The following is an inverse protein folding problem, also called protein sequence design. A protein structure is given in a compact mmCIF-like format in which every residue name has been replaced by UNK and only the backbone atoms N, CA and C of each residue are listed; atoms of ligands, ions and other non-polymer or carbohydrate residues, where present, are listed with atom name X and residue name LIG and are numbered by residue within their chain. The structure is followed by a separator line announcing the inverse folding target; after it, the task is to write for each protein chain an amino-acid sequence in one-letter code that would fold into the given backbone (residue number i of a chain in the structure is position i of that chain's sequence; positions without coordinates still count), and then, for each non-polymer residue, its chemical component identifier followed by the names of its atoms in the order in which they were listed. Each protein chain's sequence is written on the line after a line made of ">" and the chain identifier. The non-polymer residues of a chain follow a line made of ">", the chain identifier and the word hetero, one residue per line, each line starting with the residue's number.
data_IF_985752284808
#
_entry.id   IF_985752284808
#
_cell.length_a   1.000
_cell.length_b   1.000
_cell.length_c   1.000
_cell.angle_alpha   90.00
_cell.angle_beta   90.00
_cell.angle_gamma   90.00
#
_symmetry.space_group_name_H-M   'P 1'
#
loop_
_entity.id
_entity.type
_entity.pdbx_description
1 polymer ?
#
# COMPACT_ATOMS: atom_id res chain seq x y z
N UNK A 1 -31.30 19.56 5.97
CA UNK A 1 -30.63 18.78 5.67
C UNK A 1 -29.35 18.40 6.72
N UNK A 2 -29.20 17.02 6.89
CA UNK A 2 -28.41 16.61 8.04
C UNK A 2 -26.94 17.08 7.58
N UNK A 3 -26.02 17.46 8.25
CA UNK A 3 -24.25 18.24 7.64
C UNK A 3 -24.05 16.86 8.34
N UNK A 4 -23.55 15.83 6.94
CA UNK A 4 -22.76 14.69 6.85
C UNK A 4 -21.75 14.90 7.95
N UNK A 5 -21.08 14.52 8.91
CA UNK A 5 -20.04 14.37 9.64
C UNK A 5 -18.82 14.78 8.88
N UNK A 6 -17.85 15.85 9.15
CA UNK A 6 -16.97 15.82 8.34
C UNK A 6 -15.65 14.25 8.34
N UNK A 7 -15.47 13.75 7.44
CA UNK A 7 -14.92 12.63 7.12
C UNK A 7 -13.54 12.20 8.05
N UNK A 8 -12.78 12.05 8.97
CA UNK A 8 -11.40 11.99 9.40
C UNK A 8 -10.25 12.63 8.45
N UNK A 9 -10.64 12.42 7.06
CA UNK A 9 -9.27 12.56 6.05
C UNK A 9 -10.11 13.83 5.27
N UNK A 10 -11.15 14.30 5.29
CA UNK A 10 -11.41 15.49 4.65
C UNK A 10 -10.32 16.61 4.69
N UNK A 11 -10.34 17.33 3.65
CA UNK A 11 -9.43 18.11 2.98
C UNK A 11 -7.89 17.33 3.26
N UNK A 12 -7.45 16.20 3.25
CA UNK A 12 -6.14 15.86 2.84
C UNK A 12 -5.86 14.91 1.18
N UNK A 13 -4.91 15.22 1.13
CA UNK A 13 -4.67 14.58 -0.31
C UNK A 13 -3.80 12.95 -0.04
N UNK A 14 -4.59 11.55 -0.69
CA UNK A 14 -3.42 10.68 -0.73
C UNK A 14 -3.17 9.89 -1.35
N UNK A 15 -1.95 9.99 -1.79
CA UNK A 15 -1.50 9.20 -3.21
C UNK A 15 -1.14 7.56 -2.82
N UNK A 16 -1.58 6.81 -3.48
CA UNK A 16 -2.10 5.22 -3.38
C UNK A 16 -1.64 4.74 -4.50
N UNK A 17 -0.26 3.58 -4.29
CA UNK A 17 0.25 3.18 -5.38
C UNK A 17 -0.42 1.87 -5.90
N UNK A 18 -0.61 1.22 -6.50
CA UNK A 18 -1.26 -0.11 -7.10
C UNK A 18 -3.08 -0.26 -6.60
N UNK A 19 -3.77 0.89 -6.59
CA UNK A 19 -4.73 1.20 -6.25
C UNK A 19 -5.85 0.64 -7.26
N UNK A 20 -5.40 0.03 -8.63
CA UNK A 20 -6.66 -1.05 -9.39
C UNK A 20 -7.46 -2.11 -8.96
N UNK A 21 -6.87 -2.43 -7.46
CA UNK A 21 -7.67 -3.99 -7.12
C UNK A 21 -7.17 -3.77 -5.38
N UNK A 22 -7.72 -5.20 -5.35
CA UNK A 22 -6.91 -5.67 -3.82
C UNK A 22 -7.32 -4.77 -2.72
N UNK A 23 -6.21 -4.73 -2.33
CA UNK A 23 -5.80 -3.57 -0.98
C UNK A 23 -5.77 -2.37 -0.78
N UNK A 24 -5.06 -2.40 -2.15
CA UNK A 24 -4.76 -0.54 -2.97
C UNK A 24 -6.15 -0.38 -2.89
N UNK A 25 -7.06 -1.12 -3.33
CA UNK A 25 -7.95 -0.76 -4.67
C UNK A 25 -9.31 -0.04 -2.94
N UNK A 26 -9.19 -1.26 -2.16
CA UNK A 26 -9.90 -1.20 -1.10
C UNK A 26 -9.35 0.10 0.21
N UNK A 27 -8.21 0.49 0.24
CA UNK A 27 -7.71 1.29 0.62
C UNK A 27 -7.89 2.85 -0.02
N UNK A 28 -8.16 2.59 -1.19
CA UNK A 28 -8.65 4.29 -2.07
C UNK A 28 -10.27 4.45 -1.44
N UNK A 29 -10.99 3.36 -1.71
CA UNK A 29 -12.71 3.52 -0.66
C UNK A 29 -12.58 3.76 0.45
N UNK A 30 -12.04 3.18 1.28
CA UNK A 30 -12.15 3.76 2.26
C UNK A 30 -11.54 4.96 2.84
N UNK A 31 -10.74 5.71 2.27
CA UNK A 31 -9.91 7.04 2.43
C UNK A 31 -10.81 7.99 1.79
N UNK A 32 -11.43 7.62 0.77
CA UNK A 32 -12.42 8.45 -0.11
C UNK A 32 -13.87 8.65 0.85
N UNK A 33 -14.35 7.75 1.28
CA UNK A 33 -15.16 7.34 2.30
C UNK A 33 -14.90 8.35 3.82
N UNK A 34 -13.94 8.54 4.13
CA UNK A 34 -13.36 9.66 5.53
C UNK A 34 -13.03 10.68 4.67
N UNK A 35 -13.54 11.64 3.05
CA UNK A 35 -13.21 12.50 2.97
C UNK A 35 -12.02 13.39 2.14
N UNK A 36 -11.03 11.92 1.97
CA UNK A 36 -9.72 12.34 1.03
C UNK A 36 -9.96 12.74 0.05
N UNK A 37 -9.32 13.62 -0.77
CA UNK A 37 -9.03 13.51 -2.07
C UNK A 37 -8.05 12.73 -2.86
N UNK A 38 -7.35 12.09 -3.86
CA UNK A 38 -6.87 10.97 -4.26
C UNK A 38 -6.02 11.09 -5.20
N UNK A 39 -4.50 10.86 -5.28
CA UNK A 39 -3.75 10.35 -6.61
C UNK A 39 -3.65 8.94 -6.54
N UNK A 40 -4.44 8.11 -7.74
CA UNK A 40 -4.17 6.66 -7.30
C UNK A 40 -3.26 6.57 -8.75
N UNK A 41 -2.46 5.26 -8.51
CA UNK A 41 -1.24 4.91 -9.61
C UNK A 41 -1.47 3.23 -9.33
N UNK A 42 -1.80 2.94 -10.91
CA UNK A 42 -1.31 1.89 -11.25
C UNK A 42 -1.20 1.47 -13.18
N UNK A 43 -1.26 0.47 -13.67
CA UNK A 43 -0.70 -0.13 -14.92
C UNK A 43 -2.56 -0.10 -15.75
N UNK A 44 -3.43 -0.50 -15.26
CA UNK A 44 -4.89 -0.47 -15.50
C UNK A 44 -6.14 0.66 -15.57
N UNK A 45 -6.01 1.79 -16.36
CA UNK A 45 -6.19 2.86 -16.78
C UNK A 45 -7.97 2.86 -16.27
N UNK A 46 -8.64 1.99 -16.92
CA UNK A 46 -9.30 1.47 -16.66
C UNK A 46 -10.60 1.37 -15.20
N UNK A 47 -9.51 0.83 -14.48
CA UNK A 47 -10.05 0.50 -13.10
C UNK A 47 -9.68 1.59 -12.29
N UNK A 48 -8.88 2.42 -12.69
CA UNK A 48 -8.64 3.55 -12.01
C UNK A 48 -9.23 4.48 -12.34
N UNK A 49 -9.79 4.73 -13.51
CA UNK A 49 -10.91 5.37 -13.75
C UNK A 49 -12.35 4.97 -13.25
N UNK A 50 -12.79 3.82 -13.33
CA UNK A 50 -14.09 3.90 -12.12
C UNK A 50 -13.55 4.03 -10.87
N UNK A 51 -12.42 4.42 -10.45
CA UNK A 51 -12.20 4.64 -8.65
C UNK A 51 -12.43 6.27 -8.82
N UNK A 52 -11.96 7.15 -10.24
CA UNK A 52 -12.45 8.46 -10.51
C UNK A 52 -13.64 8.57 -10.28
N UNK A 53 -14.71 8.33 -10.83
CA UNK A 53 -16.19 8.34 -11.09
C UNK A 53 -16.75 8.18 -9.72
N UNK A 54 -16.00 6.92 -8.90
CA UNK A 54 -16.64 6.92 -7.77
C UNK A 54 -16.21 8.50 -6.60
N UNK A 55 -15.45 8.46 -6.57
CA UNK A 55 -14.81 9.79 -6.24
C UNK A 55 -15.70 10.97 -6.34
N UNK A 56 -16.04 11.00 -7.54
CA UNK A 56 -16.56 12.49 -8.34
C UNK A 56 -18.50 12.26 -7.41
N UNK A 57 -18.81 10.96 -7.35
CA UNK A 57 -20.16 10.57 -6.31
C UNK A 57 -20.21 10.84 -5.31
N UNK A 58 -18.98 10.84 -4.64
CA UNK A 58 -18.71 11.46 -3.38
C UNK A 58 -18.20 12.47 -2.98
N UNK A 59 -18.08 13.73 -4.05
CA UNK A 59 -18.04 15.11 -4.23
C UNK A 59 -16.30 15.09 -3.91
N UNK A 60 -15.79 13.84 -4.07
CA UNK A 60 -14.26 13.99 -3.90
C UNK A 60 -13.42 14.19 -5.10
N UNK A 61 -12.43 14.74 -5.38
CA UNK A 61 -11.28 14.88 -6.47
C UNK A 61 -10.32 13.58 -6.38
N UNK A 62 -10.43 12.54 -7.72
CA UNK A 62 -9.22 11.87 -7.79
C UNK A 62 -8.71 11.90 -9.03
N UNK A 63 -7.16 11.77 -8.97
CA UNK A 63 -6.31 12.09 -9.99
C UNK A 63 -5.95 10.66 -10.90
N UNK A 64 -6.27 10.31 -12.08
CA UNK A 64 -5.38 9.17 -12.25
C UNK A 64 -4.46 9.22 -13.02
N UNK A 65 -3.16 8.69 -12.64
CA UNK A 65 -1.95 8.43 -12.64
C UNK A 65 -1.20 7.04 -13.41
N UNK A 66 -1.79 6.70 -14.56
CA UNK A 66 -1.63 5.47 -15.42
C UNK A 66 0.08 5.08 -15.27
N UNK A 67 0.44 4.11 -14.93
CA UNK A 67 2.40 4.13 -15.05
C UNK A 67 2.33 2.94 -14.45
N UNK A 68 4.13 2.66 -14.77
CA UNK A 68 4.09 0.92 -13.87
C UNK A 68 5.25 2.19 -12.94
N UNK A 69 5.29 1.15 -11.78
CA UNK A 69 5.56 1.93 -9.97
C UNK A 69 7.17 1.78 -10.17
N UNK A 70 7.18 0.78 -11.33
CA UNK A 70 8.94 0.61 -11.21
C UNK A 70 9.54 1.64 -11.93
N UNK A 71 9.19 2.76 -12.68
CA UNK A 71 10.12 3.64 -13.14
C UNK A 71 9.61 4.72 -12.18
N UNK A 72 10.18 5.79 -12.44
CA UNK A 72 11.13 7.27 -11.63
C UNK A 72 10.11 8.00 -12.33
N UNK A 73 9.55 8.20 -13.33
CA UNK A 73 9.28 9.15 -14.38
C UNK A 73 7.36 9.12 -13.59
N UNK A 74 6.98 7.76 -13.43
CA UNK A 74 5.79 7.60 -13.24
C UNK A 74 5.88 7.91 -11.33
N UNK A 75 6.30 7.96 -10.85
CA UNK A 75 6.70 8.64 -9.20
C UNK A 75 6.64 10.43 -9.45
N UNK A 76 7.62 10.69 -10.09
CA UNK A 76 7.13 12.05 -10.22
C UNK A 76 5.94 12.88 -10.78
N UNK A 77 5.50 12.14 -11.86
CA UNK A 77 4.25 12.65 -12.45
C UNK A 77 2.85 12.27 -11.37
N UNK A 78 2.85 11.16 -10.38
CA UNK A 78 2.17 11.34 -9.33
C UNK A 78 2.10 12.42 -8.06
N UNK A 79 3.61 12.68 -8.18
CA UNK A 79 3.70 13.70 -6.95
C UNK A 79 3.38 14.75 -7.50
N UNK A 80 3.72 15.07 -8.74
CA UNK A 80 3.23 16.61 -9.20
C UNK A 80 1.84 16.35 -9.90
N UNK A 81 0.97 15.83 -10.02
CA UNK A 81 -0.53 15.76 -9.98
C UNK A 81 -1.46 16.05 -8.53
N UNK A 82 -0.34 15.25 -7.32
CA UNK A 82 -1.16 15.76 -6.18
C UNK A 82 -0.82 17.24 -6.10
N UNK A 83 0.10 18.05 -6.27
CA UNK A 83 0.63 19.54 -5.58
C UNK A 83 -0.15 20.12 -6.59
N UNK A 84 -0.10 20.16 -7.77
CA UNK A 84 -0.69 21.16 -9.33
C UNK A 84 -1.89 20.86 -9.07
N UNK A 85 -2.35 19.83 -9.30
CA UNK A 85 -4.13 19.29 -9.32
C UNK A 85 -4.81 19.74 -8.33
N UNK A 86 -4.22 18.81 -7.16
CA UNK A 86 -5.08 18.86 -5.52
C UNK A 86 -4.80 19.90 -4.61
N UNK A 87 -3.40 20.13 -5.21
CA UNK A 87 -2.86 21.60 -4.16
C UNK A 87 -1.92 21.23 -3.19
N UNK A 88 -1.64 20.45 -2.62
CA UNK A 88 -1.23 19.35 -1.40
C UNK A 88 -1.00 18.04 -1.69
N UNK A 89 0.03 17.08 -0.79
CA UNK A 89 -0.21 15.97 -0.64
C UNK A 89 0.18 15.49 1.01
N UNK A 90 -0.50 14.55 1.52
CA UNK A 90 -0.41 14.59 3.36
C UNK A 90 0.12 13.35 3.47
N UNK A 91 -0.51 11.90 2.63
CA UNK A 91 -0.53 10.86 2.75
C UNK A 91 0.54 10.09 1.45
N UNK A 92 1.01 9.10 2.10
CA UNK A 92 1.61 8.21 0.92
C UNK A 92 1.31 7.02 0.98
N UNK A 93 0.70 5.69 -0.16
CA UNK A 93 0.13 4.61 0.72
C UNK A 93 1.34 3.74 -0.52
N UNK A 94 2.85 2.95 0.21
CA UNK A 94 3.61 2.26 -0.94
C UNK A 94 2.47 0.99 -0.70
N UNK A 95 1.56 0.54 -1.77
CA UNK A 95 0.81 -0.75 -1.58
C UNK A 95 1.39 -1.82 -3.06
N UNK A 96 1.31 -1.30 -4.09
CA UNK A 96 2.13 -1.86 -4.92
C UNK A 96 2.91 -2.54 -4.95
N UNK A 97 2.43 -4.15 -5.21
CA UNK A 97 3.40 -5.55 -5.31
C UNK A 97 3.03 -6.95 -6.04
N UNK A 98 3.99 -7.35 -6.03
CA UNK A 98 3.44 -8.86 -6.79
C UNK A 98 4.58 -10.02 -5.70
N UNK A 99 4.19 -10.86 -6.16
CA UNK A 99 4.59 -12.23 -5.41
C UNK A 99 4.26 -13.31 -6.51
N UNK A 100 5.73 -13.98 -6.43
CA UNK A 100 5.87 -15.10 -7.86
C UNK A 100 6.18 -15.82 -6.86
N UNK A 101 6.08 -17.54 -6.36
CA UNK A 101 6.41 -17.98 -5.86
C UNK A 101 6.71 -19.54 -6.08
N UNK A 102 8.23 -19.59 -5.67
CA UNK A 102 8.68 -21.07 -6.47
C UNK A 102 9.75 -21.40 -5.11
N UNK A 103 10.51 -22.28 -5.39
CA UNK A 103 11.54 -22.75 -4.64
C UNK A 103 12.61 -22.31 -4.91
N UNK A 104 13.60 -21.98 -4.24
CA UNK A 104 14.65 -20.88 -4.88
C UNK A 104 15.23 -21.54 -5.97
N UNK A 105 15.72 -23.06 -6.51
CA UNK A 105 16.29 -23.29 -7.63
C UNK A 105 15.31 -23.48 -8.86
N UNK A 106 14.04 -22.93 -8.44
CA UNK A 106 12.72 -22.71 -9.41
C UNK A 106 12.56 -20.98 -9.97
N UNK A 107 13.40 -20.29 -8.91
CA UNK A 107 13.04 -18.45 -9.19
C UNK A 107 14.36 -18.33 -10.47
N UNK A 108 13.47 -17.70 -10.90
CA UNK A 108 14.15 -16.93 -12.20
C UNK A 108 15.22 -15.73 -11.75
N UNK A 109 16.15 -15.32 -12.26
CA UNK A 109 16.79 -13.98 -12.22
C UNK A 109 15.92 -12.92 -12.41
N UNK A 110 15.17 -12.73 -13.95
CA UNK A 110 14.12 -12.30 -14.11
C UNK A 110 12.65 -12.11 -12.77
N UNK A 111 12.34 -13.29 -12.05
CA UNK A 111 11.84 -13.20 -11.57
C UNK A 111 12.00 -12.56 -9.66
N UNK A 112 13.14 -12.25 -9.66
CA UNK A 112 13.87 -11.80 -8.71
C UNK A 112 13.76 -10.19 -8.92
N UNK A 113 14.26 -10.14 -10.17
CA UNK A 113 14.36 -8.61 -10.17
C UNK A 113 12.95 -7.74 -10.57
N UNK A 114 12.15 -8.80 -11.04
CA UNK A 114 10.53 -8.07 -11.12
C UNK A 114 10.03 -7.67 -10.02
N UNK A 115 9.96 -9.10 -8.57
CA UNK A 115 9.97 -8.78 -7.34
C UNK A 115 10.41 -7.55 -6.45
N UNK A 116 11.88 -7.81 -6.66
CA UNK A 116 12.75 -6.10 -6.10
C UNK A 116 12.20 -5.07 -6.45
N UNK A 117 12.23 -4.82 -8.10
CA UNK A 117 11.76 -3.84 -8.67
C UNK A 117 10.60 -3.25 -8.46
N UNK A 118 9.21 -3.98 -8.60
CA UNK A 118 7.87 -3.73 -8.42
C UNK A 118 7.90 -3.65 -6.52
N UNK A 119 8.06 -4.64 -6.04
CA UNK A 119 8.06 -4.66 -4.05
C UNK A 119 8.94 -2.95 -3.60
N UNK A 120 10.39 -3.65 -3.75
CA UNK A 120 11.01 -2.68 -2.80
C UNK A 120 11.61 -0.91 -3.59
N UNK A 121 12.28 -1.26 -5.14
CA UNK A 121 12.22 0.03 -5.94
C UNK A 121 11.18 0.78 -5.98
N UNK A 122 9.92 0.52 -5.86
CA UNK A 122 8.51 1.43 -6.26
C UNK A 122 9.09 1.96 -4.84
N UNK A 123 8.94 1.18 -3.86
CA UNK A 123 8.19 1.93 -2.43
C UNK A 123 9.35 3.12 -1.98
N UNK A 124 10.86 2.53 -2.57
CA UNK A 124 11.88 3.90 -2.60
C UNK A 124 11.53 4.89 -3.44
N UNK A 125 10.73 4.70 -4.91
CA UNK A 125 11.12 5.75 -5.82
C UNK A 125 10.06 6.69 -5.31
N UNK A 126 8.73 6.27 -4.84
CA UNK A 126 7.93 7.15 -4.13
C UNK A 126 7.83 7.62 -3.11
N UNK A 127 8.35 7.05 -1.89
CA UNK A 127 8.76 7.95 -0.85
C UNK A 127 9.83 8.88 -1.18
N UNK A 128 10.73 8.33 -1.76
CA UNK A 128 12.00 9.57 -2.57
C UNK A 128 11.40 11.02 -3.00
N UNK A 129 10.15 10.70 -3.63
CA UNK A 129 9.39 11.94 -4.19
C UNK A 129 8.85 12.64 -3.32
N UNK A 130 8.06 12.08 -2.50
CA UNK A 130 6.59 12.13 -1.65
C UNK A 130 7.57 13.19 -0.10
N UNK A 131 8.71 12.80 0.11
CA UNK A 131 9.59 13.47 1.08
C UNK A 131 9.78 14.41 1.38
N UNK A 132 10.49 15.01 0.08
CA UNK A 132 10.57 16.85 0.27
C UNK A 132 9.15 17.50 0.23
N UNK A 133 7.84 16.71 -0.43
CA UNK A 133 6.44 17.68 -0.18
C UNK A 133 6.09 17.89 1.53
N UNK A 134 6.84 16.60 1.93
CA UNK A 134 6.23 16.39 3.52
C UNK A 134 6.89 17.22 4.54
N UNK A 135 8.30 17.52 4.00
CA UNK A 135 9.43 18.50 5.01
C UNK A 135 8.71 19.82 4.62
N UNK A 136 8.46 19.93 3.58
CA UNK A 136 8.17 21.51 3.50
C UNK A 136 7.11 21.94 4.41
N UNK A 137 6.22 20.82 4.19
CA UNK A 137 4.58 20.97 4.93
C UNK A 137 5.08 20.46 6.65
N UNK A 138 6.03 20.01 6.85
CA UNK A 138 5.92 19.36 8.50
C UNK A 138 5.39 18.78 8.78
N UNK A 139 4.80 17.83 7.96
CA UNK A 139 3.75 17.11 8.76
C UNK A 139 3.26 16.24 7.44
N UNK A 140 2.65 14.98 7.83
CA UNK A 140 2.12 13.72 6.48
C UNK A 140 2.28 12.36 7.44
N UNK A 141 1.48 11.59 6.22
CA UNK A 141 1.67 10.13 7.09
C UNK A 141 2.31 9.11 5.74
N UNK A 142 3.36 8.11 5.93
CA UNK A 142 3.94 7.72 5.15
C UNK A 142 3.30 5.89 5.51
N UNK A 143 2.61 5.17 4.90
CA UNK A 143 2.43 3.39 5.47
C UNK A 143 2.68 2.53 4.21
N UNK A 144 3.61 1.85 4.52
CA UNK A 144 3.93 0.57 3.46
C UNK A 144 3.07 -0.84 3.81
N UNK A 145 2.71 -0.98 2.71
CA UNK A 145 2.35 -2.08 2.83
C UNK A 145 2.83 -3.27 2.83
N UNK A 146 3.71 -3.66 3.48
CA UNK A 146 4.37 -4.59 3.41
C UNK A 146 3.98 -6.39 3.55
N UNK A 147 4.16 -6.99 4.23
CA UNK A 147 3.78 -8.84 4.89
C UNK A 147 3.73 -9.53 5.61
N UNK A 148 3.27 -10.38 6.56
CA UNK A 148 4.07 -11.13 6.82
C UNK A 148 5.18 -11.50 6.83
N UNK A 149 5.26 -11.90 5.58
CA UNK A 149 6.78 -12.38 4.94
C UNK A 149 8.03 -11.28 5.04
N UNK A 150 7.47 -10.64 5.79
CA UNK A 150 8.21 -8.99 6.36
C UNK A 150 8.87 -9.39 7.54
N UNK A 151 8.28 -10.23 8.13
CA UNK A 151 8.36 -10.82 10.12
C UNK A 151 9.33 -11.96 10.09
N UNK A 152 8.76 -12.61 8.88
CA UNK A 152 9.30 -13.79 8.99
C UNK A 152 9.26 -14.66 7.88
N UNK A 153 10.36 -15.39 7.43
CA UNK A 153 10.11 -16.27 6.15
C UNK A 153 9.34 -17.66 5.93
N UNK A 154 8.78 -17.84 4.77
CA UNK A 154 8.12 -18.42 4.23
C UNK A 154 8.68 -19.58 3.50
N UNK A 155 8.35 -21.36 3.44
CA UNK A 155 9.06 -21.90 2.55
C UNK A 155 8.64 -21.75 1.23
N UNK A 156 9.43 -21.76 0.13
CA UNK A 156 8.76 -21.38 -1.24
C UNK A 156 8.20 -19.91 -1.69
N UNK A 157 9.14 -19.02 -1.18
CA UNK A 157 8.53 -17.56 -1.05
C UNK A 157 10.13 -16.92 -0.80
N UNK A 158 11.57 -17.56 -0.64
CA UNK A 158 12.41 -16.83 -0.10
C UNK A 158 12.97 -15.43 -0.83
N UNK A 159 12.36 -15.08 -1.93
CA UNK A 159 12.66 -13.65 -2.40
C UNK A 159 11.72 -12.69 -2.21
N UNK A 160 10.15 -13.44 -2.65
CA UNK A 160 9.51 -12.50 -2.20
C UNK A 160 9.37 -11.73 -0.44
N UNK A 161 9.59 -13.00 0.63
CA UNK A 161 10.15 -12.46 1.93
C UNK A 161 11.15 -11.52 1.68
N UNK A 162 12.51 -11.71 0.88
CA UNK A 162 13.66 -10.56 1.21
C UNK A 162 13.02 -9.18 0.64
N UNK A 163 12.07 -8.97 -0.40
CA UNK A 163 11.55 -8.09 -0.83
C UNK A 163 10.74 -7.02 0.44
N UNK A 164 10.11 -7.75 1.10
CA UNK A 164 9.28 -7.85 2.32
C UNK A 164 9.89 -7.26 3.15
N UNK A 165 10.87 -7.95 3.68
CA UNK A 165 11.80 -7.65 4.73
C UNK A 165 12.59 -6.09 4.74
N UNK A 166 12.60 -6.13 3.31
CA UNK A 166 14.00 -4.95 2.54
C UNK A 166 12.28 -3.94 2.87
N UNK A 167 11.42 -3.73 2.23
CA UNK A 167 9.99 -3.06 3.06
C UNK A 167 9.91 -2.58 4.44
N UNK A 168 10.24 -3.71 5.30
CA UNK A 168 10.07 -2.99 6.79
C UNK A 168 11.28 -2.30 6.78
N UNK A 169 12.36 -3.52 7.01
CA UNK A 169 13.79 -2.54 7.70
C UNK A 169 13.86 -1.23 6.59
N UNK A 170 13.70 -0.92 5.98
CA UNK A 170 13.03 0.48 4.94
C UNK A 170 12.18 1.77 5.99
N UNK A 171 11.25 0.95 5.95
CA UNK A 171 10.12 1.88 6.53
C UNK A 171 10.50 2.05 8.11
N UNK A 172 10.86 1.52 8.84
CA UNK A 172 11.57 1.70 10.13
C UNK A 172 12.76 2.32 10.58
N UNK A 173 13.52 2.58 9.53
CA UNK A 173 14.63 3.34 9.18
C UNK A 173 13.99 5.08 9.08
N UNK A 174 13.33 4.81 8.14
CA UNK A 174 12.63 6.44 7.79
C UNK A 174 11.52 6.38 8.84
N UNK A 175 11.17 5.88 9.99
CA UNK A 175 10.15 6.88 10.91
C UNK A 175 11.42 7.52 11.91
N UNK A 176 12.51 7.20 12.10
CA UNK A 176 13.67 7.57 13.11
C UNK A 176 13.87 8.92 12.14
N UNK A 177 14.41 8.88 10.58
CA UNK A 177 14.40 9.86 10.39
C UNK A 177 13.45 11.04 10.19
N UNK A 178 12.45 10.71 9.67
CA UNK A 178 11.14 11.73 9.73
C UNK A 178 10.37 12.47 10.79
N UNK A 179 10.45 11.22 11.69
CA UNK A 179 9.37 11.83 13.11
C UNK A 179 10.10 13.35 13.74
N UNK A 180 11.06 13.42 13.53
CA UNK A 180 11.83 14.85 14.21
C UNK A 180 11.26 16.03 13.64
N UNK A 181 10.37 15.40 12.32
CA UNK A 181 9.84 16.57 11.24
C UNK A 181 8.64 16.16 11.14
N UNK A 182 7.98 15.45 12.23
CA UNK A 182 6.19 15.66 12.64
C UNK A 182 5.67 14.27 11.24
N UNK A 183 6.48 13.64 10.36
CA UNK A 183 5.89 13.32 9.41
C UNK A 183 5.94 11.59 10.55
N UNK A 184 4.66 11.15 10.27
CA UNK A 184 4.55 9.71 10.34
C UNK A 184 4.74 8.52 9.49
N UNK A 185 5.67 7.52 10.08
CA UNK A 185 5.91 6.01 9.36
C UNK A 185 5.82 5.07 10.09
N UNK A 186 5.15 4.32 9.03
CA UNK A 186 4.59 2.89 9.35
C UNK A 186 4.29 1.87 8.71
N UNK A 187 3.73 1.13 8.87
CA UNK A 187 4.30 -0.43 8.08
C UNK A 187 3.02 -1.18 8.81
N UNK A 188 1.88 -1.81 7.31
CA UNK A 188 1.11 -2.98 7.96
C UNK A 188 1.75 -4.07 7.49
N UNK A 189 1.34 -5.45 8.12
CA UNK A 189 2.14 -6.74 7.40
C UNK A 189 0.91 -7.46 7.60
N UNK A 190 0.11 -7.47 6.46
CA UNK A 190 -0.53 -8.30 6.32
C UNK A 190 -0.66 -10.07 6.14
N UNK A 191 -1.18 -10.98 6.59
CA UNK A 191 -1.25 -12.43 6.30
C UNK A 191 -1.95 -12.22 5.09
N UNK A 192 -2.21 -13.58 4.78
CA UNK A 192 -3.19 -14.00 3.48
C UNK A 192 -4.39 -13.06 3.31
N UNK A 193 -4.53 -12.38 2.14
CA UNK A 193 -5.85 -11.51 1.91
C UNK A 193 -6.38 -12.04 0.88
N UNK A 194 -7.86 -12.21 0.87
CA UNK A 194 -8.35 -12.51 -0.48
C UNK A 194 -8.28 -11.58 -1.40
N UNK A 195 -7.50 -11.58 -2.37
CA UNK A 195 -7.31 -10.79 -3.59
C UNK A 195 -6.86 -11.66 -4.62
N UNK A 196 -6.43 -10.71 -6.05
CA UNK A 196 -6.12 -11.14 -7.25
C UNK A 196 -4.18 -11.19 -7.08
N UNK A 197 -3.93 -11.00 -5.79
CA UNK A 197 -2.53 -11.22 -5.84
C UNK A 197 -1.85 -12.41 -5.62
N UNK A 198 -0.76 -12.34 -6.75
CA UNK A 198 -0.30 -13.67 -6.93
C UNK A 198 -0.92 -15.66 -7.59
N UNK A 199 -2.12 -14.77 -7.90
CA UNK A 199 -2.93 -15.59 -8.42
C UNK A 199 -2.33 -16.35 -10.02
N UNK A 200 -1.69 -17.52 -10.14
CA UNK A 200 -1.22 -17.95 -11.50
C UNK A 200 0.18 -17.70 -11.11
N UNK A 201 0.73 -17.34 -10.07
CA UNK A 201 1.74 -17.36 -9.56
C UNK A 201 2.49 -18.02 -8.23
N UNK A 202 1.39 -18.90 -7.41
CA UNK A 202 1.40 -19.83 -6.35
C UNK A 202 0.61 -19.53 -5.58
N UNK A 203 -0.89 -18.61 -6.36
CA UNK A 203 -2.25 -19.22 -5.94
C UNK A 203 -3.48 -19.15 -6.82
N UNK A 204 -4.17 -20.27 -6.57
CA UNK A 204 -5.55 -19.99 -7.69
C UNK A 204 -6.57 -19.12 -6.98
N UNK A 205 -7.37 -19.15 -7.95
CA UNK A 205 -8.85 -18.48 -7.14
C UNK A 205 -9.65 -19.03 -6.94
N UNK A 206 -9.90 -20.74 -7.05
CA UNK A 206 -10.45 -21.32 -5.92
C UNK A 206 -10.04 -21.51 -4.49
N UNK A 207 -8.47 -21.54 -4.89
CA UNK A 207 -8.10 -21.77 -3.31
C UNK A 207 -7.57 -20.23 -1.83
N UNK A 208 -7.54 -19.24 -3.49
CA UNK A 208 -7.99 -17.89 -2.61
C UNK A 208 -9.48 -17.95 -1.89
N UNK A 209 -10.75 -18.01 -2.93
CA UNK A 209 -12.21 -18.11 -2.53
C UNK A 209 -12.44 -18.89 -1.48
N UNK A 210 -11.86 -19.95 -1.07
CA UNK A 210 -12.28 -21.11 -0.26
C UNK A 210 -11.48 -20.82 0.88
N UNK A 211 -10.68 -19.87 1.62
CA UNK A 211 -9.59 -20.04 2.56
C UNK A 211 -10.31 -18.89 3.55
N UNK A 212 -9.89 -18.96 4.28
CA UNK A 212 -10.17 -17.69 5.97
C UNK A 212 -9.46 -16.97 5.80
N UNK A 213 -8.80 -16.62 4.56
CA UNK A 213 -7.94 -15.56 4.49
C UNK A 213 -8.52 -13.78 5.15
N UNK A 214 -7.88 -12.95 5.24
CA UNK A 214 -8.62 -11.35 5.66
C UNK A 214 -9.31 -11.23 4.35
N UNK A 215 -10.33 -10.26 4.48
CA UNK A 215 -10.28 -9.40 3.26
C UNK A 215 -9.75 -8.07 3.20
N UNK A 216 -9.63 -7.83 2.04
CA UNK A 216 -8.96 -6.37 1.55
C UNK A 216 -9.44 -5.11 2.71
N UNK A 217 -10.42 -5.34 2.72
CA UNK A 217 -11.11 -3.85 3.71
C UNK A 217 -10.52 -4.13 5.22
N UNK A 218 -10.05 -5.42 5.56
CA UNK A 218 -9.26 -5.21 7.12
C UNK A 218 -8.25 -4.87 7.21
N UNK A 219 -7.28 -4.60 5.89
CA UNK A 219 -6.42 -3.73 5.89
C UNK A 219 -6.33 -3.08 5.62
N UNK A 220 -7.75 -2.13 5.08
CA UNK A 220 -7.68 -1.02 4.64
C UNK A 220 -7.89 -0.12 5.79
N UNK A 221 -9.05 -1.12 6.70
CA UNK A 221 -9.31 -0.29 8.31
C UNK A 221 -7.82 0.04 8.94
N UNK A 222 -6.84 -0.90 8.87
CA UNK A 222 -5.70 -0.73 9.37
C UNK A 222 -4.95 0.37 8.84
N UNK A 223 -4.91 0.77 7.47
CA UNK A 223 -4.47 2.27 7.11
C UNK A 223 -4.90 3.20 7.42
N UNK A 224 -6.44 2.95 7.41
CA UNK A 224 -7.06 3.90 8.04
C UNK A 224 -6.73 4.85 9.50
N UNK A 225 -6.45 3.90 10.66
CA UNK A 225 -6.38 3.63 11.17
C UNK A 225 -5.16 4.16 11.60
N UNK A 226 -3.94 4.06 10.90
CA UNK A 226 -2.51 4.66 11.18
C UNK A 226 -2.70 6.41 10.39
N UNK A 227 -3.05 6.79 9.43
CA UNK A 227 -3.72 7.53 8.61
C UNK A 227 -4.06 8.65 9.71
N UNK A 228 -5.47 8.52 10.23
CA UNK A 228 -5.95 9.17 11.22
C UNK A 228 -5.45 9.29 12.31
N UNK A 229 -4.53 9.17 12.67
CA UNK A 229 -3.46 9.26 14.33
C UNK A 229 -3.78 10.67 14.61
N UNK A 230 -3.92 11.63 15.94
CA UNK A 230 -3.52 12.33 15.97
C UNK A 230 -2.25 12.91 15.82
N UNK A 231 -1.51 14.36 15.73
CA UNK A 231 -0.37 14.50 15.55
C UNK A 231 0.80 13.78 16.75
N UNK A 232 0.62 13.65 17.82
CA UNK A 232 1.09 13.44 18.67
C UNK A 232 1.68 11.56 18.76
N UNK A 233 0.31 11.17 18.03
CA UNK A 233 0.98 9.90 18.03
C UNK A 233 0.98 9.10 16.03
N UNK A 234 1.57 7.99 16.30
CA UNK A 234 1.92 6.80 15.73
C UNK A 234 1.65 5.62 15.95
N UNK A 235 0.94 4.84 14.66
CA UNK A 235 1.52 3.45 14.38
C UNK A 235 2.43 3.00 13.86
N UNK A 236 4.13 2.77 14.40
CA UNK A 236 4.85 2.63 13.53
C UNK A 236 4.56 0.94 12.99
N UNK A 237 3.89 -0.32 13.49
CA UNK A 237 3.58 -1.36 12.74
C UNK A 237 2.50 -1.84 13.15
N UNK A 238 1.61 -2.67 11.98
CA UNK A 238 0.01 -3.30 12.60
C UNK A 238 0.66 -4.75 11.54
N UNK A 239 0.72 -5.96 12.61
CA UNK A 239 0.51 -7.07 12.03
C UNK A 239 -0.71 -7.74 12.16
N UNK A 240 -0.98 -8.30 11.05
CA UNK A 240 -2.50 -8.90 10.90
C UNK A 240 -2.60 -10.42 10.33
N UNK A 241 -3.18 -10.91 10.66
CA UNK A 241 -3.12 -12.46 10.38
C UNK A 241 -4.71 -13.32 10.26
N UNK A 242 -4.87 -13.97 9.32
CA UNK A 242 -6.26 -14.79 9.48
C UNK A 242 -6.22 -15.64 11.10
N UNK A 243 -7.30 -15.83 11.19
CA UNK A 243 -7.39 -17.06 12.50
C UNK A 243 -7.59 -18.86 12.51
N UNK A 244 -7.60 -18.81 10.89
CA UNK A 244 -7.33 -20.16 10.20
C UNK A 244 -5.93 -20.61 9.76
N UNK A 245 -4.91 -19.31 9.88
CA UNK A 245 -3.80 -19.79 9.39
C UNK A 245 -2.95 -20.68 10.41
N UNK A 246 -2.37 -21.57 10.01
CA UNK A 246 -2.00 -22.55 10.59
C UNK A 246 -0.59 -21.88 11.69
N UNK A 247 -0.48 -22.85 12.60
CA UNK A 247 0.60 -22.07 13.57
C UNK A 247 1.54 -22.47 13.26
N UNK A 248 2.90 -21.96 13.44
CA UNK A 248 3.63 -21.28 13.10
C UNK A 248 5.12 -23.63 13.21
N UNK A 249 5.58 -23.94 12.05
CA UNK A 249 6.61 -25.13 12.36
C UNK A 249 5.34 -26.38 11.83
N UNK A 250 4.39 -26.31 11.21
CA UNK A 250 3.37 -27.25 10.66
C UNK A 250 3.42 -27.22 9.29
N UNK A 251 4.70 -27.90 8.92
CA UNK A 251 4.85 -28.53 7.41
C UNK A 251 3.62 -29.05 7.13
N UNK A 252 2.93 -29.17 6.07
CA UNK A 252 1.82 -29.95 5.39
C UNK A 252 2.39 -31.06 5.18
N UNK A 253 1.89 -32.23 5.82
CA UNK A 253 2.67 -33.57 5.36
C UNK A 253 2.41 -33.80 4.29
#
# INVERSE_FOLDING_TARGET
>A
MATMADGKLTGQVALITGASSGIGGAIARAFLNEGADLVVVARRQERLQAMAEEALKSGRRCVVVEGDVREEETAVRAVQAAVQQLGQLDILVNNAGIGRYADLVQTSADDFDAMMDTNMRSTFLFTRHVVPVLLERGTGTIITIASMAGVMGFAGEAVYCATKFAQVGFTQALDRELRPHGIKVGVVCPGGVKTEFAIGTGRTEEGVAASGMLEAEDVAAAALLMATQPPYSRIAEIRMRPMVEPLFGRDPA
#
